data_IF_839675022991
#
_entry.id   IF_839675022991
#
_cell.length_a   1.000
_cell.length_b   1.000
_cell.length_c   1.000
_cell.angle_alpha   90.00
_cell.angle_beta   90.00
_cell.angle_gamma   90.00
#
_symmetry.space_group_name_H-M   'P 1'
#
loop_
_entity.id
_entity.type
_entity.pdbx_description
1 polymer ?
#
# COMPACT_ATOMS: atom_id res chain seq x y z
N UNK A 1 -14.24 7.87 7.74
CA UNK A 1 -13.02 7.35 8.47
C UNK A 1 -13.04 7.44 9.85
N UNK A 2 -12.71 6.25 10.13
CA UNK A 2 -12.48 5.44 11.47
C UNK A 2 -11.07 6.14 12.20
N UNK A 3 -10.81 6.49 13.25
CA UNK A 3 -9.63 6.59 13.96
C UNK A 3 -9.48 5.97 15.02
N UNK A 4 -9.10 5.14 15.60
CA UNK A 4 -8.32 4.34 16.96
C UNK A 4 -7.14 4.20 17.13
N UNK A 5 -7.00 4.62 18.46
CA UNK A 5 -5.50 4.75 19.07
C UNK A 5 -4.53 5.26 18.07
N UNK A 6 -4.62 6.61 17.67
CA UNK A 6 -3.39 6.88 16.31
C UNK A 6 -3.73 6.47 15.24
N UNK A 7 -4.51 5.40 14.43
CA UNK A 7 -4.80 4.89 13.39
C UNK A 7 -6.02 5.23 12.63
N UNK A 8 -5.62 6.00 11.29
CA UNK A 8 -6.40 6.43 10.82
C UNK A 8 -7.10 5.17 9.82
N UNK A 9 -8.32 5.17 9.07
CA UNK A 9 -8.52 3.80 8.12
C UNK A 9 -9.73 4.18 7.40
N UNK A 10 -9.27 4.64 6.47
CA UNK A 10 -10.16 5.42 5.22
C UNK A 10 -10.40 4.19 4.09
N UNK A 11 -11.76 3.85 4.21
CA UNK A 11 -12.17 2.89 2.85
C UNK A 11 -12.50 4.20 1.79
N UNK A 12 -11.62 3.51 0.82
CA UNK A 12 -12.04 4.22 -0.70
C UNK A 12 -12.71 3.37 -1.33
N UNK A 13 -13.18 2.54 -1.26
CA UNK A 13 -13.70 1.57 -2.68
C UNK A 13 -13.54 -0.06 -2.48
N UNK A 14 -14.74 -0.78 -2.55
CA UNK A 14 -14.35 -2.02 -2.72
C UNK A 14 -13.10 -2.60 -1.72
N UNK A 15 -11.87 -2.91 -2.22
CA UNK A 15 -10.97 -3.55 -1.18
C UNK A 15 -9.88 -2.36 -0.87
N UNK A 16 -10.09 -1.55 -1.56
CA UNK A 16 -9.49 -0.32 -1.17
C UNK A 16 -9.68 0.38 0.08
N UNK A 17 -8.37 0.40 0.94
CA UNK A 17 -8.14 1.47 2.38
C UNK A 17 -7.25 1.91 2.08
N UNK A 18 -6.68 2.68 3.12
CA UNK A 18 -5.74 3.52 3.33
C UNK A 18 -5.43 3.70 5.16
N UNK A 19 -4.87 3.23 5.30
CA UNK A 19 -4.01 3.23 6.92
C UNK A 19 -3.35 3.77 7.11
N UNK A 20 -2.92 4.93 7.94
CA UNK A 20 -2.40 5.74 8.46
C UNK A 20 -1.82 6.17 9.94
N UNK A 21 -0.84 5.80 10.70
CA UNK A 21 -0.62 5.93 11.61
C UNK A 21 -0.47 7.62 12.32
N UNK A 22 -0.93 8.70 13.16
CA UNK A 22 -0.05 9.44 13.25
C UNK A 22 1.04 8.86 14.42
N UNK A 23 2.26 9.60 13.64
CA UNK A 23 3.21 9.54 14.68
C UNK A 23 3.34 9.81 16.28
N UNK A 24 4.25 9.09 16.37
CA UNK A 24 4.55 9.68 18.14
C UNK A 24 5.53 11.79 17.56
N UNK A 25 5.29 12.37 18.43
CA UNK A 25 5.96 13.96 18.07
C UNK A 25 6.94 14.30 17.59
N UNK A 26 8.04 13.07 16.80
CA UNK A 26 8.76 13.33 15.74
C UNK A 26 9.30 12.00 14.76
N UNK A 27 7.92 11.38 14.42
CA UNK A 27 7.82 11.21 12.84
C UNK A 27 7.12 11.15 12.16
N UNK A 28 6.97 11.16 10.96
CA UNK A 28 6.10 11.38 9.67
C UNK A 28 5.14 10.57 9.62
N UNK A 29 4.01 10.42 9.65
CA UNK A 29 3.15 8.93 9.98
C UNK A 29 3.30 8.52 8.86
N UNK A 30 3.39 6.83 9.24
CA UNK A 30 3.42 6.02 7.67
C UNK A 30 2.11 6.14 7.33
N UNK A 31 2.25 5.83 5.62
CA UNK A 31 0.49 5.51 4.94
C UNK A 31 0.81 4.08 4.47
N UNK A 32 -0.11 3.88 4.55
CA UNK A 32 -0.56 2.05 4.06
C UNK A 32 -1.64 2.37 2.85
N UNK A 33 -1.64 1.98 1.68
CA UNK A 33 -2.06 1.19 0.82
C UNK A 33 -2.91 -0.06 0.93
N UNK A 34 -3.97 -1.02 0.59
CA UNK A 34 -4.03 -1.64 0.37
C UNK A 34 -5.31 -1.90 -1.00
N UNK A 35 -4.67 -2.99 -2.33
CA UNK A 35 -5.87 -3.42 -3.05
C UNK A 35 -5.79 -2.06 -3.59
N UNK A 36 -5.40 -0.99 -4.41
CA UNK A 36 -6.08 0.31 -4.94
C UNK A 36 -6.67 -0.04 -6.29
N UNK A 37 -8.34 0.05 -6.19
CA UNK A 37 -8.88 -0.02 -7.80
C UNK A 37 -9.97 1.71 -7.71
N UNK A 38 -10.13 1.62 -8.62
CA UNK A 38 -11.31 2.83 -9.07
C UNK A 38 -10.70 4.28 -8.51
N UNK A 39 -9.24 4.36 -8.25
CA UNK A 39 -9.18 5.39 -7.47
C UNK A 39 -8.79 7.05 -8.76
N UNK A 40 -10.58 7.45 -8.27
CA UNK A 40 -10.81 8.71 -9.11
C UNK A 40 -9.57 9.88 -9.47
N UNK A 41 -8.58 10.21 -8.77
CA UNK A 41 -7.26 11.04 -8.65
C UNK A 41 -5.97 9.95 -8.09
N UNK A 42 -4.87 10.54 -8.08
CA UNK A 42 -3.73 10.61 -8.12
C UNK A 42 -3.82 10.74 -5.76
N UNK A 43 -3.28 9.97 -5.70
CA UNK A 43 -3.28 10.51 -4.11
C UNK A 43 -2.34 11.32 -4.14
N UNK A 44 -3.08 12.18 -3.05
CA UNK A 44 -2.20 13.83 -2.01
C UNK A 44 -1.16 13.51 -1.47
N UNK A 45 -1.59 12.04 -0.62
CA UNK A 45 -0.28 11.02 0.03
C UNK A 45 -0.09 9.79 -0.36
N UNK A 46 1.24 10.34 -0.66
CA UNK A 46 1.76 8.74 -1.59
C UNK A 46 1.73 7.36 -0.80
N UNK A 47 1.40 6.34 -1.01
CA UNK A 47 1.85 5.35 -0.06
C UNK A 47 3.25 4.94 0.47
N UNK A 48 3.93 4.90 1.50
CA UNK A 48 5.03 4.35 2.14
C UNK A 48 4.89 3.15 1.72
N UNK A 49 3.93 1.96 2.30
CA UNK A 49 3.55 0.72 1.63
C UNK A 49 2.38 0.76 0.84
N UNK A 50 2.73 -0.48 0.21
CA UNK A 50 1.64 -0.38 -0.71
C UNK A 50 1.15 -2.78 -0.65
N UNK A 51 0.26 -2.89 -0.03
CA UNK A 51 -0.28 -4.50 0.22
C UNK A 51 -0.74 -4.91 -1.00
N UNK A 52 -0.74 -5.49 -1.78
CA UNK A 52 -1.35 -6.22 -2.78
C UNK A 52 -1.86 -7.68 -2.45
N UNK A 53 -3.20 -7.56 -2.33
CA UNK A 53 -3.15 -9.28 -1.71
C UNK A 53 -3.48 -10.72 -3.07
N UNK A 54 -4.09 -10.07 -3.60
CA UNK A 54 -3.54 -11.76 -4.87
C UNK A 54 -3.89 -10.94 -6.45
N UNK A 55 -3.80 -11.75 -7.41
CA UNK A 55 -3.78 -11.37 -8.98
C UNK A 55 -5.03 -10.73 -9.62
N UNK A 56 -6.22 -10.74 -9.27
CA UNK A 56 -7.40 -10.30 -9.80
C UNK A 56 -7.26 -9.07 -9.81
N UNK A 57 -8.28 -8.69 -11.54
CA UNK A 57 -8.07 -6.84 -11.75
C UNK A 57 -8.81 -6.04 -10.58
N UNK A 58 -9.36 -6.19 -9.74
CA UNK A 58 -9.82 -5.55 -8.70
C UNK A 58 -9.34 -4.93 -7.53
N UNK A 59 -7.98 -6.36 -7.37
CA UNK A 59 -6.85 -5.60 -6.44
C UNK A 59 -5.64 -5.23 -6.83
N UNK A 60 -5.14 -6.01 -7.96
CA UNK A 60 -3.92 -5.87 -8.86
C UNK A 60 -4.60 -4.63 -9.93
N UNK A 61 -4.42 -3.60 -10.00
CA UNK A 61 -4.67 -2.40 -10.50
C UNK A 61 -3.52 -2.18 -10.93
N UNK A 62 -2.45 -1.77 -11.97
CA UNK A 62 -1.66 -1.28 -12.24
C UNK A 62 -1.67 0.31 -12.17
N UNK A 63 -2.97 0.75 -12.92
CA UNK A 63 -3.24 1.89 -12.98
C UNK A 63 -3.42 2.52 -11.57
N UNK A 64 -4.17 1.77 -10.96
CA UNK A 64 -4.87 2.46 -9.75
C UNK A 64 -3.62 2.58 -8.90
N UNK A 65 -2.62 1.24 -9.31
CA UNK A 65 -1.21 1.47 -8.21
C UNK A 65 -0.31 2.86 -8.12
N UNK A 66 -0.33 3.22 -9.46
CA UNK A 66 0.60 3.95 -9.87
C UNK A 66 0.02 5.94 -9.23
N UNK A 67 -1.39 5.84 -9.19
CA UNK A 67 -1.39 6.92 -8.16
C UNK A 67 -1.15 7.15 -6.76
N UNK A 68 -1.15 5.72 -6.57
CA UNK A 68 -0.37 5.81 -5.23
C UNK A 68 0.77 5.91 -4.51
N UNK A 69 1.79 5.18 -5.61
CA UNK A 69 3.04 5.06 -5.20
C UNK A 69 4.15 5.91 -5.49
N UNK A 70 5.33 6.25 -4.76
CA UNK A 70 6.28 6.72 -5.31
C UNK A 70 7.96 6.33 -4.99
N UNK A 71 8.34 6.55 -6.34
CA UNK A 71 9.23 5.74 -6.70
C UNK A 71 10.02 5.18 -5.98
N UNK A 72 10.65 6.53 -5.19
CA UNK A 72 11.93 6.21 -3.74
C UNK A 72 11.49 5.87 -3.00
N UNK A 73 10.20 5.74 -2.82
CA UNK A 73 9.60 5.73 -1.13
C UNK A 73 8.92 4.52 -0.98
N UNK A 74 8.24 4.09 -1.82
CA UNK A 74 7.22 3.26 -1.73
C UNK A 74 7.86 1.55 -1.78
N UNK A 75 7.63 0.66 -0.93
CA UNK A 75 7.84 -0.78 -0.55
C UNK A 75 6.37 -1.60 -1.34
N UNK A 76 6.16 -2.57 -1.96
CA UNK A 76 5.37 -3.06 -2.43
C UNK A 76 5.45 -4.45 -1.81
N UNK A 77 4.31 -4.49 -0.58
CA UNK A 77 4.36 -6.22 -0.38
C UNK A 77 3.49 -7.37 -1.06
N UNK A 78 3.91 -8.22 -1.54
CA UNK A 78 2.79 -8.81 -2.33
C UNK A 78 2.93 -10.08 -2.29
N UNK A 79 2.27 -11.44 -3.48
CA UNK A 79 2.99 -12.40 -3.51
C UNK A 79 3.40 -12.52 -4.53
N UNK A 80 3.88 -13.80 -4.77
CA UNK A 80 4.83 -13.91 -6.21
C UNK A 80 4.03 -13.66 -7.74
N UNK A 81 2.73 -13.87 -7.92
CA UNK A 81 1.89 -13.93 -8.74
C UNK A 81 1.49 -12.32 -9.46
N UNK A 82 1.56 -11.53 -8.34
CA UNK A 82 1.36 -10.19 -8.35
C UNK A 82 2.52 -8.92 -8.81
N UNK A 83 3.64 -9.95 -7.93
CA UNK A 83 4.75 -9.47 -7.91
C UNK A 83 5.45 -8.93 -9.75
N UNK A 84 5.21 -9.87 -10.35
CA UNK A 84 5.18 -9.91 -11.97
C UNK A 84 4.15 -8.56 -12.46
N UNK A 85 3.20 -8.64 -12.32
CA UNK A 85 2.42 -7.27 -13.05
C UNK A 85 3.15 -6.02 -12.17
N UNK A 86 3.69 -5.89 -11.13
CA UNK A 86 4.26 -5.15 -11.23
C UNK A 86 5.63 -4.10 -11.50
N UNK A 87 6.25 -5.35 -12.53
CA UNK A 87 7.54 -4.79 -12.95
C UNK A 87 7.55 -3.52 -13.59
N UNK A 88 6.22 -3.34 -14.22
CA UNK A 88 6.40 -1.86 -14.77
C UNK A 88 6.15 -0.47 -14.31
N UNK A 89 6.10 -0.97 -12.90
CA UNK A 89 5.53 0.28 -11.68
C UNK A 89 6.78 0.68 -11.07
N UNK A 90 7.56 1.65 -10.87
CA UNK A 90 8.56 2.47 -9.97
C UNK A 90 7.97 2.38 -8.94
N UNK A 91 8.92 1.41 -8.06
CA UNK A 91 8.61 1.32 -6.83
C UNK A 91 10.21 1.53 -5.83
N UNK A 92 10.06 1.90 -4.88
CA UNK A 92 11.44 1.60 -3.66
C UNK A 92 12.34 0.01 -3.95
N UNK A 93 11.00 -0.66 -3.50
CA UNK A 93 11.45 -2.18 -3.55
C UNK A 93 10.09 -2.86 -3.71
N UNK A 94 10.14 -4.20 -4.29
CA UNK A 94 9.00 -5.38 -4.10
C UNK A 94 9.50 -6.58 -3.24
N UNK A 95 8.95 -6.71 -2.11
CA UNK A 95 9.29 -7.99 -1.18
C UNK A 95 7.50 -8.74 -1.35
N UNK A 96 8.11 -9.83 -1.85
CA UNK A 96 7.43 -11.20 -2.30
C UNK A 96 7.21 -11.98 -0.50
N UNK A 97 6.11 -12.09 -0.49
CA UNK A 97 5.49 -13.11 1.12
C UNK A 97 5.10 -14.16 0.42
N UNK A 98 4.72 -15.32 1.56
CA UNK A 98 4.26 -16.92 1.19
C UNK A 98 3.29 -16.78 2.44
N UNK A 99 2.29 -17.42 2.66
CA UNK A 99 1.41 -17.36 3.97
C UNK A 99 2.76 -17.77 4.80
N UNK A 100 2.30 -17.37 6.29
CA UNK A 100 2.66 -17.20 7.36
C UNK A 100 4.23 -16.42 7.21
N UNK A 101 4.49 -15.87 6.57
CA UNK A 101 5.62 -14.98 6.35
C UNK A 101 5.06 -14.03 7.10
N UNK A 102 6.19 -13.31 8.29
CA UNK A 102 6.18 -12.39 9.00
C UNK A 102 7.27 -11.02 8.34
N UNK A 103 6.76 -10.28 8.19
CA UNK A 103 8.18 -8.79 7.24
C UNK A 103 7.86 -7.71 8.48
N UNK A 104 8.97 -7.01 8.63
CA UNK A 104 8.91 -5.55 9.21
C UNK A 104 8.90 -5.01 7.87
N UNK A 105 8.14 -3.80 7.80
CA UNK A 105 8.29 -3.16 6.71
C UNK A 105 8.37 -1.64 7.06
N UNK A 106 9.86 -0.95 7.59
CA UNK A 106 9.29 0.75 7.70
C UNK A 106 9.32 0.64 9.52
N UNK A 107 8.86 -0.45 10.07
CA UNK A 107 9.19 -0.60 11.50
C UNK A 107 7.04 -0.73 11.71
N UNK A 108 6.78 -1.29 10.69
CA UNK A 108 5.49 -1.76 11.15
C UNK A 108 5.62 -3.24 10.44
N UNK A 109 4.95 -4.14 11.39
CA UNK A 109 5.48 -5.73 11.31
C UNK A 109 4.40 -6.65 12.32
#
# INVERSE_FOLDING_TARGET
MLEYKGVRIAWLGHDTFKISGSGSSSSSGIAIYIDPYKLRKEARDRADILLISHEHFDHLSVEDAKKVVAADRTTVVTTKSCADGMRGVKVKEIKVVKPWDKVDVQGVA
#
